data_IF_033478902035
#
_entry.id   IF_033478902035
#
_cell.length_a   1.000
_cell.length_b   1.000
_cell.length_c   1.000
_cell.angle_alpha   90.00
_cell.angle_beta   90.00
_cell.angle_gamma   90.00
#
_symmetry.space_group_name_H-M   'P 1'
#
loop_
_entity.id
_entity.type
_entity.pdbx_description
1 polymer ?
#
# COMPACT_ATOMS: atom_id res chain seq x y z
N UNK A 1 16.56 -14.94 25.03
CA UNK A 1 15.78 -15.19 26.69
C UNK A 1 15.04 -14.35 26.67
N UNK A 2 14.14 -13.79 26.14
CA UNK A 2 12.89 -13.16 26.44
C UNK A 2 11.44 -14.32 26.05
N UNK A 3 11.73 -15.26 25.28
CA UNK A 3 11.26 -16.23 24.36
C UNK A 3 10.21 -15.52 23.70
N UNK A 4 10.40 -14.39 22.96
CA UNK A 4 9.33 -13.93 22.08
C UNK A 4 8.70 -15.06 20.94
N UNK A 5 7.41 -15.37 20.90
CA UNK A 5 6.78 -16.10 20.64
C UNK A 5 6.38 -15.75 19.05
N UNK A 6 6.40 -14.65 18.60
CA UNK A 6 6.30 -14.65 17.55
C UNK A 6 7.46 -13.45 16.87
N UNK A 7 8.53 -14.74 16.08
CA UNK A 7 9.77 -14.14 15.29
C UNK A 7 9.99 -14.79 14.03
N UNK A 8 10.22 -14.00 13.19
CA UNK A 8 10.24 -14.48 11.60
C UNK A 8 11.41 -14.16 11.47
N UNK A 9 12.30 -15.29 10.67
CA UNK A 9 13.04 -15.54 9.95
C UNK A 9 13.29 -15.09 8.62
N UNK A 10 14.45 -14.73 7.64
CA UNK A 10 13.82 -14.45 6.39
C UNK A 10 13.02 -15.18 5.40
N UNK A 11 13.17 -16.87 5.75
CA UNK A 11 12.58 -17.65 4.92
C UNK A 11 11.31 -17.74 5.51
N UNK A 12 10.43 -17.33 6.93
CA UNK A 12 9.22 -17.22 6.84
C UNK A 12 8.56 -16.25 6.92
N UNK A 13 9.49 -15.08 6.58
CA UNK A 13 9.18 -13.67 6.75
C UNK A 13 8.69 -12.81 5.88
N UNK A 14 9.40 -11.31 5.47
CA UNK A 14 8.48 -10.88 4.54
C UNK A 14 8.82 -9.25 4.69
N UNK A 15 7.45 -7.94 4.49
CA UNK A 15 7.38 -7.20 4.28
C UNK A 15 6.56 -7.06 6.12
N UNK A 16 6.79 -6.61 6.67
CA UNK A 16 5.84 -6.46 8.13
C UNK A 16 4.44 -6.24 8.13
N UNK A 17 3.99 -5.22 7.30
CA UNK A 17 2.58 -4.70 7.31
C UNK A 17 2.14 -5.60 6.45
N UNK A 18 2.35 -6.89 5.19
CA UNK A 18 2.00 -7.79 4.93
C UNK A 18 1.99 -8.88 5.95
N UNK A 19 3.26 -9.58 6.70
CA UNK A 19 2.99 -10.85 7.61
C UNK A 19 2.17 -10.91 8.52
N UNK A 20 1.85 -9.54 9.30
CA UNK A 20 1.50 -9.56 10.63
C UNK A 20 -0.37 -9.79 10.37
N UNK A 21 -1.05 -8.89 9.60
CA UNK A 21 -2.48 -9.64 8.96
C UNK A 21 -2.74 -11.02 8.87
N UNK A 22 -1.74 -11.72 7.84
CA UNK A 22 -1.41 -12.75 7.26
C UNK A 22 -1.16 -13.88 8.22
N UNK A 23 -0.62 -13.05 9.13
CA UNK A 23 -0.67 -14.38 10.35
C UNK A 23 -1.75 -14.45 11.13
N UNK A 24 -2.19 -13.54 11.32
CA UNK A 24 -3.40 -13.63 11.93
C UNK A 24 -3.42 -12.78 13.39
N UNK A 25 -2.23 -12.07 13.36
CA UNK A 25 -1.72 -11.31 14.71
C UNK A 25 -2.44 -10.07 14.84
N UNK A 26 -3.50 -9.60 14.15
CA UNK A 26 -3.78 -8.16 14.35
C UNK A 26 -5.28 -9.21 14.07
N UNK A 27 -6.49 -7.80 14.85
CA UNK A 27 -7.77 -8.52 14.17
C UNK A 27 -8.59 -7.46 15.10
N UNK A 28 -10.08 -7.12 14.52
CA UNK A 28 -10.56 -5.76 14.49
C UNK A 28 -10.85 -5.61 15.77
N UNK A 29 -11.05 -4.90 16.30
CA UNK A 29 -10.72 -3.74 17.45
C UNK A 29 -9.92 -4.29 18.62
N UNK A 30 -8.48 -4.39 17.53
CA UNK A 30 -6.83 -4.38 18.45
C UNK A 30 -5.93 -2.99 18.71
N UNK A 31 -5.61 -2.43 19.41
CA UNK A 31 -5.06 -1.56 19.72
C UNK A 31 -3.32 -1.96 19.07
N UNK A 32 -2.68 -1.48 18.04
CA UNK A 32 -1.30 -2.31 17.46
C UNK A 32 -0.63 -0.66 17.42
N UNK A 33 0.90 -0.65 18.42
CA UNK A 33 1.59 -0.30 18.06
C UNK A 33 2.65 -0.74 17.64
N UNK A 34 3.93 0.09 16.32
CA UNK A 34 5.06 -0.77 15.52
C UNK A 34 6.11 0.33 15.88
N UNK A 35 7.16 -0.43 15.51
CA UNK A 35 8.47 0.83 14.98
C UNK A 35 8.34 1.42 14.05
N UNK A 36 7.40 0.90 12.91
CA UNK A 36 7.56 1.62 11.22
C UNK A 36 6.25 2.32 11.61
N UNK A 37 6.26 3.57 10.38
CA UNK A 37 5.47 4.68 10.26
C UNK A 37 4.29 4.22 9.70
N UNK A 38 4.32 3.11 8.96
CA UNK A 38 3.12 2.42 8.27
C UNK A 38 2.73 1.40 9.42
N UNK A 39 2.61 1.07 10.10
CA UNK A 39 1.64 0.56 10.95
C UNK A 39 0.25 0.82 11.16
N UNK A 40 -0.10 1.55 10.51
CA UNK A 40 -1.16 2.45 10.55
C UNK A 40 -1.95 1.69 9.30
N UNK A 41 -1.33 0.29 8.57
CA UNK A 41 -1.88 -0.27 7.53
C UNK A 41 -2.64 -1.32 8.06
N UNK A 42 -2.89 -1.45 9.38
CA UNK A 42 -4.02 -2.38 10.36
C UNK A 42 -4.82 -2.03 10.36
N UNK A 43 -5.18 -0.51 10.28
CA UNK A 43 -6.60 -0.05 10.22
C UNK A 43 -7.95 -0.88 9.27
N UNK A 44 -6.91 -0.98 8.28
CA UNK A 44 -7.90 -1.57 7.25
C UNK A 44 -9.37 -2.88 8.08
N UNK A 45 -8.50 -3.57 8.54
CA UNK A 45 -9.01 -4.77 9.19
C UNK A 45 -9.88 -4.26 10.91
N UNK A 46 -10.22 -2.82 11.06
CA UNK A 46 -10.89 -1.78 11.95
C UNK A 46 -10.22 -2.23 13.39
N UNK A 47 -8.75 -1.80 13.18
CA UNK A 47 -8.01 -1.79 14.32
C UNK A 47 -7.55 -0.23 14.42
N UNK A 48 -7.47 0.25 15.95
CA UNK A 48 -6.57 1.49 15.90
C UNK A 48 -5.10 1.47 15.55
N UNK A 49 -4.18 1.48 14.52
CA UNK A 49 -2.79 1.40 14.67
C UNK A 49 -1.78 2.37 14.35
N UNK A 50 -0.72 2.38 14.94
CA UNK A 50 0.19 3.50 14.80
C UNK A 50 1.44 3.19 14.61
N UNK A 51 2.44 3.88 13.72
CA UNK A 51 4.22 3.93 14.31
C UNK A 51 4.50 4.74 15.48
N UNK A 52 5.31 4.22 16.29
CA UNK A 52 5.92 5.09 17.24
C UNK A 52 7.24 5.12 17.27
N UNK A 53 7.86 5.66 18.27
CA UNK A 53 9.90 5.99 18.27
C UNK A 53 9.87 4.90 18.88
N UNK A 54 11.37 4.51 18.83
CA UNK A 54 11.87 3.27 20.02
C UNK A 54 11.85 3.45 21.41
N UNK A 55 11.98 4.50 21.75
CA UNK A 55 11.19 4.96 23.30
C UNK A 55 9.74 4.47 23.49
N UNK A 56 8.47 5.13 22.74
CA UNK A 56 7.64 4.71 23.52
C UNK A 56 7.08 2.77 23.46
N UNK A 57 8.17 2.61 22.17
CA UNK A 57 8.03 1.07 22.00
C UNK A 57 8.57 0.66 23.35
N UNK A 58 9.85 0.64 23.59
CA UNK A 58 10.82 0.30 24.84
C UNK A 58 9.66 0.20 26.06
N UNK A 59 8.72 1.57 25.77
CA UNK A 59 7.60 1.94 27.21
C UNK A 59 6.64 0.75 27.27
N UNK A 60 6.05 0.50 25.69
CA UNK A 60 5.06 -0.68 26.09
C UNK A 60 5.55 -2.11 25.56
N UNK A 61 6.76 -2.45 25.64
CA UNK A 61 7.18 -3.59 25.59
C UNK A 61 7.28 -3.89 27.52
N UNK A 62 7.77 -2.93 28.06
CA UNK A 62 8.00 -2.77 29.45
C UNK A 62 6.82 -3.01 30.28
N UNK A 63 5.69 -2.39 30.05
CA UNK A 63 4.61 -1.66 30.89
C UNK A 63 3.45 -2.90 29.86
N UNK A 64 3.46 -3.10 28.68
CA UNK A 64 2.18 -3.10 27.99
C UNK A 64 0.52 -2.14 27.41
N UNK A 65 1.40 -1.05 27.91
CA UNK A 65 0.82 0.29 28.04
C UNK A 65 1.24 0.87 27.07
N UNK A 66 0.91 2.16 26.70
CA UNK A 66 1.13 3.48 26.20
C UNK A 66 -0.15 4.50 26.22
N UNK A 67 0.26 6.07 26.56
CA UNK A 67 -0.33 7.13 26.68
C UNK A 67 -0.31 7.90 24.98
N UNK A 68 -1.67 7.26 24.74
CA UNK A 68 -1.99 8.03 23.55
C UNK A 68 -3.37 9.69 23.69
N UNK A 69 -2.92 10.56 23.31
CA UNK A 69 -4.14 11.49 22.88
C UNK A 69 -5.11 10.95 21.79
N UNK A 70 -6.30 10.91 22.06
CA UNK A 70 -7.51 11.15 20.83
C UNK A 70 -7.29 11.52 19.57
N UNK A 71 -7.56 10.93 18.38
CA UNK A 71 -7.27 12.17 17.62
C UNK A 71 -8.56 12.36 17.04
N UNK A 72 -8.71 13.51 16.65
CA UNK A 72 -9.93 13.97 15.63
C UNK A 72 -10.18 12.89 14.26
N UNK A 73 -11.35 13.05 13.90
CA UNK A 73 -11.25 12.13 12.72
C UNK A 73 -11.89 13.15 11.34
N UNK A 74 -10.93 12.36 10.44
CA UNK A 74 -11.43 13.30 8.92
C UNK A 74 -11.97 11.81 8.39
N UNK A 75 -13.78 12.06 7.92
CA UNK A 75 -14.27 11.02 7.24
C UNK A 75 -13.92 10.92 6.28
N UNK A 76 -13.45 9.53 4.67
CA UNK A 76 -13.42 10.22 3.24
C UNK A 76 -14.79 9.36 3.35
N UNK A 77 -15.44 9.41 2.69
CA UNK A 77 -16.87 8.66 1.72
C UNK A 77 -16.66 9.14 0.28
N UNK A 78 -16.45 6.92 -0.17
CA UNK A 78 -16.68 7.22 -1.28
C UNK A 78 -17.54 6.60 -2.24
N UNK A 79 -18.27 7.36 -2.97
CA UNK A 79 -19.52 6.30 -3.74
C UNK A 79 -19.69 6.71 -5.34
N UNK A 80 -20.29 5.75 -6.14
CA UNK A 80 -20.24 5.79 -7.51
C UNK A 80 -19.83 4.51 -7.53
N UNK A 81 -19.26 4.19 -9.29
CA UNK A 81 -19.10 2.98 -9.41
C UNK A 81 -17.07 3.38 -9.91
N UNK A 82 -16.59 2.31 -9.38
CA UNK A 82 -15.57 2.36 -9.90
C UNK A 82 -14.94 1.90 -11.43
N UNK A 83 -13.88 2.73 -12.06
CA UNK A 83 -13.72 2.30 -13.69
C UNK A 83 -12.37 1.68 -13.29
N UNK A 84 -12.30 0.60 -14.79
CA UNK A 84 -11.71 -0.23 -14.32
C UNK A 84 -10.09 -0.16 -14.10
N UNK A 85 -9.41 -0.86 -13.62
CA UNK A 85 -8.17 -0.63 -12.99
C UNK A 85 -7.82 0.43 -12.17
N UNK A 86 -8.88 0.94 -11.90
CA UNK A 86 -8.97 1.72 -10.45
C UNK A 86 -9.07 0.77 -9.25
N UNK A 87 -8.20 1.06 -8.09
CA UNK A 87 -8.46 0.46 -6.92
C UNK A 87 -8.05 1.28 -5.76
N UNK A 88 -7.52 1.01 -4.48
CA UNK A 88 -7.37 1.24 -3.20
C UNK A 88 -6.54 2.45 -3.47
N UNK A 89 -4.92 2.17 -4.25
CA UNK A 89 -3.70 2.90 -4.53
C UNK A 89 -4.03 3.91 -5.52
N UNK A 90 -5.52 4.04 -6.00
CA UNK A 90 -5.75 5.43 -6.72
C UNK A 90 -6.37 5.88 -6.01
N UNK A 91 -7.47 5.71 -5.36
CA UNK A 91 -8.31 6.04 -4.09
C UNK A 91 -7.22 7.17 -3.29
N UNK A 92 -6.29 6.24 -2.78
CA UNK A 92 -5.65 6.83 -1.71
C UNK A 92 -4.74 7.89 -2.25
N UNK A 93 -4.13 7.82 -3.54
CA UNK A 93 -3.41 9.04 -3.82
C UNK A 93 -4.50 10.24 -4.18
N UNK A 94 -5.85 10.05 -4.97
CA UNK A 94 -6.77 11.01 -4.93
C UNK A 94 -6.63 11.38 -4.00
N UNK A 95 -7.04 11.08 -2.74
CA UNK A 95 -7.09 11.78 -1.26
C UNK A 95 -6.18 12.69 -0.69
N UNK A 96 -4.80 12.09 -1.12
CA UNK A 96 -3.72 12.35 -0.69
C UNK A 96 -3.72 13.97 -1.73
N UNK A 97 -3.95 14.06 -2.49
CA UNK A 97 -4.01 14.99 -4.07
C UNK A 97 -5.03 15.94 -3.20
N UNK A 98 -5.97 15.72 -2.55
CA UNK A 98 -6.77 16.78 -2.44
C UNK A 98 -6.67 17.26 -0.52
N UNK A 99 -5.82 16.37 0.39
CA UNK A 99 -5.48 16.84 1.55
C UNK A 99 -4.18 17.44 1.53
N UNK A 100 -2.96 16.96 0.85
CA UNK A 100 -1.43 17.49 0.49
C UNK A 100 -1.38 16.58 2.06
N UNK A 101 0.37 16.47 1.57
CA UNK A 101 1.21 15.73 2.80
C UNK A 101 0.95 16.08 4.50
N UNK A 102 -0.04 17.33 4.82
CA UNK A 102 -0.19 17.38 5.76
C UNK A 102 -1.65 18.14 6.08
N UNK A 103 -2.35 17.39 5.75
CA UNK A 103 -3.78 17.86 5.62
C UNK A 103 -4.53 16.70 6.67
N UNK A 104 -3.78 15.83 6.66
CA UNK A 104 -5.05 15.41 8.30
C UNK A 104 -4.14 15.05 9.76
N UNK A 105 -2.63 15.55 9.93
CA UNK A 105 -1.20 15.68 10.72
C UNK A 105 -2.37 15.19 12.20
N UNK A 106 -2.35 14.79 13.11
CA UNK A 106 -2.64 14.19 14.09
C UNK A 106 -4.38 13.57 13.78
N UNK A 107 -4.84 13.16 12.85
CA UNK A 107 -6.00 12.53 12.55
C UNK A 107 -5.85 11.59 12.42
N UNK A 108 -7.18 10.53 12.52
CA UNK A 108 -7.23 9.50 12.11
C UNK A 108 -8.06 9.51 10.64
N UNK A 109 -7.42 9.01 9.90
CA UNK A 109 -8.50 8.90 8.51
C UNK A 109 -9.69 7.70 8.52
N UNK A 110 -10.84 7.97 8.50
CA UNK A 110 -11.94 6.89 8.61
C UNK A 110 -12.30 7.06 7.01
N UNK A 111 -12.11 5.75 6.27
CA UNK A 111 -12.48 5.17 5.04
C UNK A 111 -14.35 4.70 5.02
N UNK A 112 -14.87 5.43 4.20
CA UNK A 112 -16.11 5.08 4.55
C UNK A 112 -16.67 5.11 2.77
N UNK A 113 -18.22 4.53 2.60
CA UNK A 113 -18.52 4.42 1.74
C UNK A 113 -19.60 3.35 0.89
N UNK A 114 -19.86 3.43 0.06
CA UNK A 114 -20.19 2.17 -0.93
C UNK A 114 -18.99 1.29 -1.12
N UNK A 115 -18.46 2.29 -1.91
CA UNK A 115 -16.99 1.32 -2.62
C UNK A 115 -16.26 0.58 -2.13
N UNK A 116 -15.98 1.58 -0.75
CA UNK A 116 -14.77 0.45 0.34
C UNK A 116 -15.55 -0.16 0.95
N UNK A 117 -16.43 -0.31 1.17
CA UNK A 117 -17.10 -1.94 1.91
C UNK A 117 -17.06 -2.80 0.40
N UNK A 118 -17.35 -2.60 -0.76
CA UNK A 118 -16.59 -3.46 -2.08
C UNK A 118 -15.46 -4.05 -2.53
N UNK A 119 -14.57 -3.24 -1.57
CA UNK A 119 -13.17 -3.32 -1.97
C UNK A 119 -12.48 -4.89 -1.48
N UNK A 120 -11.96 -5.18 -2.14
CA UNK A 120 -11.18 -5.96 -1.55
C UNK A 120 -9.96 -5.85 -0.08
N UNK A 121 -9.69 -6.75 0.61
CA UNK A 121 -9.12 -6.53 1.76
C UNK A 121 -7.46 -5.93 0.97
N UNK A 122 -6.73 -6.18 0.38
CA UNK A 122 -5.61 -5.86 -0.07
C UNK A 122 -5.27 -4.45 -0.67
N UNK A 123 -6.55 -3.50 -1.17
CA UNK A 123 -7.19 -2.90 -1.27
C UNK A 123 -7.20 -1.73 -0.35
N UNK A 124 -7.68 -2.19 1.01
CA UNK A 124 -8.04 -1.09 2.16
C UNK A 124 -6.77 -1.50 2.66
N UNK A 125 -6.19 -2.24 2.84
CA UNK A 125 -4.60 -2.28 3.61
C UNK A 125 -3.68 -1.31 2.62
N UNK A 126 -3.83 -0.69 1.53
CA UNK A 126 -3.17 -0.14 0.36
C UNK A 126 -3.84 1.19 1.22
N UNK A 127 -4.84 1.32 1.41
CA UNK A 127 -5.42 2.70 1.63
C UNK A 127 -5.26 2.76 3.10
N UNK A 128 -4.92 1.94 4.21
CA UNK A 128 -4.82 2.54 5.61
C UNK A 128 -3.02 2.44 5.47
N UNK A 129 -2.28 2.07 4.32
CA UNK A 129 -0.99 2.15 4.95
C UNK A 129 -0.31 3.84 3.77
N UNK A 130 -1.19 4.36 3.54
CA UNK A 130 -0.69 5.46 3.08
C UNK A 130 -1.41 6.33 3.28
N UNK A 131 -2.43 6.41 4.86
CA UNK A 131 -2.72 7.35 5.37
C UNK A 131 -1.66 8.48 6.28
N UNK A 132 -0.64 7.73 6.48
CA UNK A 132 0.54 8.79 6.90
C UNK A 132 1.14 9.43 6.32
N UNK A 133 1.23 9.29 4.83
CA UNK A 133 1.53 10.20 4.21
C UNK A 133 0.95 11.60 3.92
N UNK A 134 -0.47 11.60 4.51
CA UNK A 134 -1.21 12.94 4.50
C UNK A 134 -1.00 13.44 6.03
N UNK A 135 -0.11 12.40 6.71
CA UNK A 135 0.14 12.78 8.14
C UNK A 135 -0.89 12.01 9.20
N UNK A 136 -1.58 11.79 8.64
CA UNK A 136 -2.38 11.06 9.77
C UNK A 136 -1.66 9.81 10.74
N UNK A 137 -2.55 10.03 12.04
CA UNK A 137 -2.43 9.30 12.95
C UNK A 137 -2.80 7.51 13.07
N UNK A 138 -3.80 7.45 12.06
CA UNK A 138 -4.27 6.08 11.49
C UNK A 138 -4.93 6.41 10.07
N UNK A 139 -5.06 5.24 9.61
CA UNK A 139 -6.38 5.37 8.45
C UNK A 139 -7.48 4.12 8.83
N UNK A 140 -8.85 4.05 9.05
CA UNK A 140 -9.37 3.20 9.58
C UNK A 140 -10.38 2.83 9.03
N UNK A 141 -11.17 1.51 8.68
CA UNK A 141 -12.22 0.80 7.57
C UNK A 141 -12.89 0.19 9.15
N UNK A 142 -13.69 0.41 8.61
CA UNK A 142 -14.79 -0.33 9.91
C UNK A 142 -15.02 -2.03 9.50
N UNK A 143 -14.68 -2.83 10.10
CA UNK A 143 -15.00 -4.09 9.55
C UNK A 143 -16.23 -4.69 9.23
N UNK A 144 -16.66 -5.18 8.03
CA UNK A 144 -17.39 -6.04 7.57
C UNK A 144 -16.56 -7.32 7.33
N UNK A 145 -18.48 -7.89 6.56
CA UNK A 145 -18.01 -9.02 5.77
C UNK A 145 -16.56 -9.79 5.70
N UNK A 146 -16.16 -8.38 4.75
CA UNK A 146 -14.93 -8.80 4.04
C UNK A 146 -13.69 -8.88 5.03
N UNK A 147 -13.94 -8.34 6.12
CA UNK A 147 -12.60 -8.26 7.19
C UNK A 147 -12.61 -9.50 7.73
N UNK A 148 -14.52 -9.70 8.05
CA UNK A 148 -14.58 -11.11 8.99
C UNK A 148 -14.29 -12.32 8.31
N UNK A 149 -14.37 -12.22 7.29
CA UNK A 149 -13.94 -13.69 5.97
C UNK A 149 -12.62 -13.28 5.96
N UNK A 150 -11.80 -12.48 6.05
CA UNK A 150 -10.06 -12.28 6.03
C UNK A 150 -9.73 -12.93 6.97
N UNK A 151 -10.18 -12.43 8.44
CA UNK A 151 -9.74 -13.14 9.65
C UNK A 151 -9.60 -14.61 9.85
N UNK A 152 -11.22 -14.94 9.49
CA UNK A 152 -11.31 -16.22 9.95
C UNK A 152 -10.64 -17.48 9.73
N UNK A 153 -9.84 -17.14 8.41
CA UNK A 153 -9.29 -18.02 7.86
C UNK A 153 -7.62 -18.04 8.07
N UNK A 154 -7.47 -16.86 9.08
CA UNK A 154 -5.89 -16.77 9.75
C UNK A 154 -5.91 -16.80 10.86
N UNK A 155 -6.70 -16.58 12.06
CA UNK A 155 -6.81 -16.59 13.29
C UNK A 155 -8.11 -17.33 13.97
N UNK A 156 -7.81 -17.79 15.25
CA UNK A 156 -9.03 -18.00 15.86
C UNK A 156 -9.50 -17.16 17.08
N UNK A 157 -8.57 -15.91 17.42
CA UNK A 157 -9.17 -14.96 17.96
C UNK A 157 -10.32 -14.66 18.03
N UNK A 158 -10.91 -14.23 18.98
CA UNK A 158 -12.05 -13.25 19.22
C UNK A 158 -12.34 -11.85 18.64
N UNK A 159 -12.49 -11.15 17.21
CA UNK A 159 -12.30 -9.96 17.24
C UNK A 159 -13.61 -9.25 18.01
N UNK A 160 -13.02 -7.62 18.48
CA UNK A 160 -14.06 -6.37 18.80
C UNK A 160 -14.54 -5.85 17.83
N UNK A 161 -15.47 -6.06 16.69
CA UNK A 161 -16.30 -5.41 15.75
C UNK A 161 -16.43 -4.13 16.39
N UNK A 162 -15.84 -3.37 16.03
CA UNK A 162 -16.38 -1.45 16.61
C UNK A 162 -17.10 -1.22 15.44
N UNK A 163 -17.65 0.10 15.03
CA UNK A 163 -18.57 0.86 14.48
C UNK A 163 -18.64 1.96 14.83
N UNK A 164 -18.57 2.83 14.08
CA UNK A 164 -18.75 4.62 14.20
C UNK A 164 -20.56 4.68 14.72
N UNK A 165 -20.72 5.31 15.66
CA UNK A 165 -22.01 5.63 16.05
C UNK A 165 -22.81 6.30 15.18
N UNK A 166 -24.29 5.96 15.09
CA UNK A 166 -25.08 7.19 13.98
C UNK A 166 -24.68 8.38 14.89
N UNK A 167 -24.57 9.55 14.03
CA UNK A 167 -24.52 11.05 14.00
C UNK A 167 -22.64 11.15 14.42
N UNK A 168 -22.22 10.45 14.60
CA UNK A 168 -20.61 10.59 15.23
C UNK A 168 -20.22 12.35 14.75
N UNK A 169 -19.68 12.88 15.67
CA UNK A 169 -18.97 14.01 14.96
C UNK A 169 -17.50 13.40 14.47
N UNK A 170 -17.27 14.08 13.19
CA UNK A 170 -16.30 14.44 12.38
C UNK A 170 -15.71 15.95 12.02
N UNK A 171 -14.41 15.90 12.37
CA UNK A 171 -13.53 17.31 12.05
C UNK A 171 -14.03 17.85 10.99
N UNK A 172 -13.59 16.65 9.59
CA UNK A 172 -14.41 17.24 8.53
C UNK A 172 -15.06 15.41 7.75
N UNK A 173 -15.80 16.26 6.91
CA UNK A 173 -16.02 15.05 5.66
C UNK A 173 -16.05 15.03 4.37
N UNK A 174 -15.09 14.62 4.02
CA UNK A 174 -14.55 14.69 2.32
C UNK A 174 -15.83 13.54 1.70
N UNK A 175 -16.49 13.94 0.75
CA UNK A 175 -17.64 13.49 -0.31
C UNK A 175 -16.48 12.92 -2.14
N UNK A 176 -16.12 11.44 -2.16
CA UNK A 176 -15.38 11.57 -3.06
C UNK A 176 -16.08 10.57 -4.35
N UNK A 177 -16.38 11.56 -5.23
CA UNK A 177 -17.38 10.97 -6.34
C UNK A 177 -16.35 10.16 -7.43
N UNK A 178 -16.28 8.23 -7.49
CA UNK A 178 -15.49 7.75 -7.96
C UNK A 178 -15.64 7.55 -9.52
N UNK A 179 -16.70 7.98 -9.66
CA UNK A 179 -17.23 7.60 -11.30
C UNK A 179 -16.41 8.04 -12.46
N UNK A 180 -15.36 9.16 -12.14
CA UNK A 180 -14.64 9.73 -12.94
C UNK A 180 -13.23 9.89 -12.22
N UNK A 181 -12.83 8.97 -11.38
CA UNK A 181 -11.71 8.87 -11.10
C UNK A 181 -10.83 7.82 -12.29
N UNK A 182 -9.81 8.22 -12.71
CA UNK A 182 -8.71 7.63 -13.74
C UNK A 182 -8.29 7.18 -12.77
N UNK A 183 -7.23 5.98 -13.20
CA UNK A 183 -5.77 5.18 -12.62
C UNK A 183 -5.51 7.03 -12.18
N UNK A 184 -4.17 7.40 -11.41
CA UNK A 184 -3.93 8.08 -10.50
C UNK A 184 -2.30 7.51 -10.61
N UNK A 185 -1.01 9.19 -10.68
CA UNK A 185 0.06 8.86 -10.53
C UNK A 185 0.19 9.82 -9.95
N UNK A 186 1.51 9.86 -8.87
CA UNK A 186 1.96 10.90 -7.94
C UNK A 186 3.54 10.98 -8.68
N UNK A 187 3.24 12.51 -9.09
CA UNK A 187 4.48 13.18 -9.53
C UNK A 187 5.45 13.09 -8.28
N UNK A 188 7.22 13.04 -8.45
CA UNK A 188 7.89 13.36 -7.66
C UNK A 188 7.94 15.15 -7.39
N UNK A 189 8.10 15.76 -6.40
CA UNK A 189 9.19 14.49 -5.55
C UNK A 189 8.02 14.36 -3.55
N UNK A 190 6.76 14.76 -4.35
CA UNK A 190 5.67 14.19 -3.22
C UNK A 190 4.65 13.15 -3.31
N UNK A 191 3.93 12.43 -2.40
CA UNK A 191 2.85 11.68 -2.66
C UNK A 191 1.57 12.37 -2.72
N UNK A 192 1.32 13.62 -2.71
CA UNK A 192 -0.32 14.35 -3.08
C UNK A 192 0.34 15.19 -4.49
N UNK A 193 1.35 15.25 -5.20
CA UNK A 193 1.90 15.48 -6.18
C UNK A 193 1.03 14.62 -7.51
N UNK A 194 -0.48 14.49 -7.69
CA UNK A 194 -0.68 13.62 -7.90
C UNK A 194 -1.58 14.29 -9.37
N UNK A 195 -1.81 13.07 -10.72
CA UNK A 195 -2.60 13.47 -11.46
C UNK A 195 -3.23 12.75 -11.98
N UNK A 196 -4.26 12.54 -13.10
CA UNK A 196 -5.10 11.42 -13.57
C UNK A 196 -4.05 10.54 -14.78
N UNK A 197 -4.18 9.73 -15.26
CA UNK A 197 -3.01 8.71 -16.13
C UNK A 197 -3.79 9.35 -17.36
N UNK A 198 -4.73 9.84 -18.04
CA UNK A 198 -4.41 11.13 -19.13
C UNK A 198 -3.63 12.27 -18.69
N UNK A 199 -3.10 12.63 -17.21
CA UNK A 199 -2.98 13.99 -17.47
C UNK A 199 -0.93 13.99 -17.14
N UNK A 200 -0.39 12.55 -17.70
CA UNK A 200 0.61 12.13 -17.49
C UNK A 200 1.92 12.59 -18.13
N UNK A 201 1.21 12.85 -19.60
CA UNK A 201 2.43 13.35 -20.75
C UNK A 201 3.54 12.37 -21.24
N UNK A 202 4.38 12.53 -21.84
CA UNK A 202 5.37 11.65 -21.80
C UNK A 202 6.39 11.56 -20.84
N UNK A 203 6.50 10.14 -20.18
CA UNK A 203 7.65 10.34 -19.28
C UNK A 203 8.29 9.04 -19.34
N UNK A 204 9.24 8.98 -19.65
CA UNK A 204 10.72 7.41 -19.66
C UNK A 204 10.66 6.68 -19.46
N UNK A 205 10.94 6.22 -18.63
CA UNK A 205 11.54 5.09 -17.24
C UNK A 205 12.15 3.92 -18.01
N UNK A 206 13.33 4.12 -16.28
CA UNK A 206 14.54 3.32 -16.64
C UNK A 206 14.52 2.02 -15.38
N UNK A 207 13.12 2.13 -14.72
CA UNK A 207 12.80 1.19 -13.61
C UNK A 207 11.53 0.95 -13.60
N UNK A 208 10.86 0.38 -13.35
CA UNK A 208 9.90 -0.18 -13.20
C UNK A 208 9.69 -1.09 -11.77
N UNK A 209 9.21 -0.87 -10.34
CA UNK A 209 8.87 -1.55 -9.28
C UNK A 209 7.94 -1.63 -8.84
N UNK A 210 7.45 -3.36 -8.53
CA UNK A 210 5.91 -3.75 -8.02
C UNK A 210 6.41 -4.59 -7.31
N UNK A 211 5.40 -4.39 -6.21
CA UNK A 211 5.98 -5.08 -4.68
C UNK A 211 6.27 -3.84 -3.47
N UNK A 212 5.50 -4.27 -2.22
CA UNK A 212 5.97 -3.08 -0.87
C UNK A 212 5.03 -3.46 0.01
N UNK A 213 5.03 -2.99 0.94
CA UNK A 213 4.04 -3.05 1.89
C UNK A 213 2.38 -2.24 1.53
N UNK A 214 2.53 -1.77 0.60
CA UNK A 214 1.16 -1.47 -0.22
C UNK A 214 0.80 -1.97 -1.54
N UNK A 215 1.78 -2.48 -2.23
CA UNK A 215 0.95 -3.14 -3.49
C UNK A 215 1.83 -4.09 -4.06
N UNK A 216 2.32 -5.07 -2.62
CA UNK A 216 2.70 -6.39 -2.85
C UNK A 216 2.04 -7.74 -2.38
N UNK A 217 0.91 -7.96 -2.59
CA UNK A 217 -0.18 -9.17 -2.19
C UNK A 217 -0.27 -9.72 -3.39
N UNK A 218 -1.00 -10.20 -3.51
CA UNK A 218 -1.49 -11.94 -4.03
C UNK A 218 -1.87 -11.06 -5.38
N UNK A 219 -3.43 -10.67 -4.74
CA UNK A 219 -3.93 -10.05 -6.00
C UNK A 219 -3.30 -8.67 -6.69
N UNK A 220 -2.50 -7.99 -6.26
CA UNK A 220 -0.92 -6.74 -6.76
C UNK A 220 -0.55 -7.46 -8.00
N UNK A 221 0.35 -9.19 -7.68
CA UNK A 221 1.06 -9.94 -8.26
C UNK A 221 -0.17 -10.15 -9.63
N UNK A 222 -1.57 -10.85 -9.24
CA UNK A 222 -2.48 -11.46 -10.45
C UNK A 222 -2.62 -10.18 -11.38
N UNK A 223 -2.96 -8.92 -10.81
CA UNK A 223 -2.82 -8.01 -11.72
C UNK A 223 -1.99 -7.40 -12.33
N UNK A 224 -0.70 -7.61 -12.11
CA UNK A 224 0.49 -7.12 -12.80
C UNK A 224 0.62 -8.61 -13.85
N UNK A 225 0.75 -9.49 -13.19
CA UNK A 225 0.88 -10.90 -14.47
C UNK A 225 -0.47 -10.59 -15.48
N UNK A 226 -1.46 -10.62 -15.21
CA UNK A 226 -2.39 -10.42 -16.03
C UNK A 226 -2.33 -9.32 -17.14
N UNK A 227 -1.86 -8.00 -16.81
CA UNK A 227 -0.70 -6.92 -17.76
C UNK A 227 0.25 -7.51 -18.51
N UNK A 228 1.20 -8.18 -18.22
CA UNK A 228 2.33 -8.64 -18.56
C UNK A 228 2.38 -9.78 -19.86
N UNK A 229 1.00 -10.55 -19.22
CA UNK A 229 0.91 -11.86 -19.84
C UNK A 229 1.00 -11.89 -21.80
N UNK A 230 2.21 -12.66 -22.33
CA UNK A 230 2.25 -12.27 -23.29
C UNK A 230 2.70 -11.40 -23.78
N UNK A 231 3.37 -10.57 -22.97
CA UNK A 231 4.20 -9.20 -23.64
C UNK A 231 5.48 -9.26 -22.97
N UNK A 232 6.42 -8.41 -23.18
CA UNK A 232 7.78 -8.32 -22.83
C UNK A 232 8.18 -6.42 -22.25
N UNK A 233 8.75 -6.42 -21.61
CA UNK A 233 9.47 -5.39 -21.04
C UNK A 233 10.21 -4.58 -21.90
N UNK A 234 9.73 -3.39 -21.70
CA UNK A 234 10.59 -2.33 -23.21
C UNK A 234 12.32 -2.23 -22.73
N UNK A 235 12.62 -2.49 -24.52
CA UNK A 235 14.29 -1.84 -24.27
C UNK A 235 14.57 -1.18 -23.68
N UNK A 236 15.49 -1.42 -22.37
CA UNK A 236 15.99 -0.03 -21.68
C UNK A 236 15.36 -0.04 -20.46
N UNK A 237 14.17 -0.37 -20.15
CA UNK A 237 13.37 -0.19 -18.76
C UNK A 237 13.78 -1.87 -18.53
N UNK A 238 14.22 -1.59 -17.21
CA UNK A 238 14.17 -2.97 -15.69
C UNK A 238 12.80 -2.86 -15.04
N UNK A 239 12.51 -4.20 -15.02
CA UNK A 239 10.96 -4.60 -13.81
C UNK A 239 11.15 -5.20 -12.61
N UNK A 240 11.50 -4.86 -11.81
CA UNK A 240 11.89 -5.92 -10.67
C UNK A 240 10.24 -5.86 -9.75
N UNK A 241 9.98 -7.09 -9.77
CA UNK A 241 8.97 -7.64 -8.75
C UNK A 241 9.33 -8.39 -7.67
N UNK A 242 8.91 -7.79 -6.54
CA UNK A 242 9.25 -8.23 -4.96
C UNK A 242 7.96 -8.62 -4.37
N UNK A 243 7.65 -9.97 -4.35
CA UNK A 243 6.48 -10.11 -3.66
C UNK A 243 6.35 -9.85 -1.92
N UNK A 244 5.31 -9.55 -1.37
CA UNK A 244 5.30 -9.21 -0.07
C UNK A 244 5.52 -9.85 1.51
N UNK A 245 5.20 -10.82 1.07
CA UNK A 245 5.55 -11.90 1.84
C UNK A 245 6.42 -13.33 1.68
N UNK A 246 6.82 -14.57 1.85
CA UNK A 246 7.18 -15.53 1.57
C UNK A 246 5.52 -16.94 0.98
N UNK A 247 4.68 -16.39 2.25
CA UNK A 247 3.35 -17.15 1.49
C UNK A 247 3.35 -16.58 0.47
N UNK A 248 2.86 -15.68 0.06
CA UNK A 248 2.91 -14.70 -1.48
C UNK A 248 3.53 -15.66 -1.89
N UNK A 249 4.83 -15.18 -2.09
CA UNK A 249 5.56 -15.50 -2.95
C UNK A 249 5.75 -16.97 -3.44
N UNK A 250 4.98 -18.00 -2.45
CA UNK A 250 5.03 -19.80 -2.85
C UNK A 250 3.73 -19.40 -3.43
N UNK A 251 2.52 -18.91 -3.13
CA UNK A 251 1.38 -18.85 -3.96
C UNK A 251 1.40 -18.80 -5.47
N UNK A 252 2.14 -17.63 -5.25
CA UNK A 252 2.48 -16.98 -6.85
C UNK A 252 3.55 -17.93 -7.49
N UNK A 253 4.12 -18.37 -7.17
CA UNK A 253 4.04 -20.06 -7.94
C UNK A 253 3.33 -20.85 -8.21
N UNK A 254 2.48 -21.51 -7.19
CA UNK A 254 1.87 -22.28 -7.10
C UNK A 254 0.43 -22.01 -8.55
N UNK A 255 0.75 -20.56 -8.62
CA UNK A 255 -0.48 -19.71 -9.62
C UNK A 255 0.16 -19.74 -11.14
N UNK A 256 1.53 -19.84 -11.20
CA UNK A 256 2.47 -19.46 -12.41
C UNK A 256 2.37 -18.25 -12.30
N UNK A 257 1.90 -17.57 -11.62
CA UNK A 257 2.50 -15.69 -11.66
C UNK A 257 3.87 -15.38 -11.97
N UNK A 258 4.68 -16.23 -11.13
CA UNK A 258 6.20 -15.70 -11.30
C UNK A 258 6.51 -16.38 -12.57
N UNK A 259 6.27 -17.55 -13.41
CA UNK A 259 6.13 -17.64 -14.66
C UNK A 259 6.39 -16.66 -15.35
N UNK A 260 4.79 -16.10 -15.82
CA UNK A 260 4.86 -15.16 -16.06
C UNK A 260 5.50 -13.67 -16.19
N UNK A 261 5.78 -13.47 -14.88
CA UNK A 261 6.66 -12.34 -15.02
C UNK A 261 8.25 -12.18 -15.13
N UNK A 262 8.46 -13.66 -15.18
CA UNK A 262 9.76 -13.58 -15.46
C UNK A 262 9.65 -14.05 -17.03
N UNK A 263 8.92 -14.80 -17.63
CA UNK A 263 8.71 -14.73 -19.28
C UNK A 263 8.47 -13.24 -20.03
N UNK A 264 8.26 -12.28 -19.04
CA UNK A 264 7.94 -10.66 -19.41
C UNK A 264 9.17 -10.40 -19.32
N UNK A 265 10.21 -11.22 -18.85
CA UNK A 265 11.42 -10.03 -18.49
C UNK A 265 11.96 -9.78 -16.96
N UNK A 266 10.73 -9.53 -16.11
CA UNK A 266 11.31 -9.30 -15.29
C UNK A 266 12.09 -9.94 -13.86
N UNK A 267 12.80 -9.06 -13.18
CA UNK A 267 13.86 -9.95 -12.18
C UNK A 267 12.58 -9.56 -10.88
N UNK A 268 12.40 -10.69 -10.21
CA UNK A 268 11.49 -11.46 -8.68
C UNK A 268 12.74 -11.66 -7.78
N UNK A 269 12.64 -11.16 -6.52
CA UNK A 269 13.48 -11.32 -5.61
C UNK A 269 12.63 -11.43 -4.72
N UNK A 270 13.67 -11.56 -3.42
CA UNK A 270 12.87 -12.42 -2.15
C UNK A 270 12.04 -11.47 -1.57
N UNK A 271 10.66 -11.10 -0.98
CA UNK A 271 10.03 -10.64 -0.08
C UNK A 271 11.36 -10.00 0.79
N UNK A 272 10.85 -8.55 0.45
CA UNK A 272 11.60 -7.70 1.48
C UNK A 272 10.80 -5.98 0.85
N UNK A 273 11.31 -4.78 2.18
CA UNK A 273 11.11 -3.82 1.44
C UNK A 273 11.86 -3.12 0.25
N UNK A 274 12.97 -3.20 0.00
CA UNK A 274 13.44 -2.86 -1.14
C UNK A 274 12.82 -2.30 -2.48
N UNK A 275 13.43 -1.57 -2.87
CA UNK A 275 14.46 -0.30 -2.78
C UNK A 275 13.84 0.98 -1.98
N UNK A 276 12.63 0.49 -1.07
CA UNK A 276 11.37 1.60 -0.67
C UNK A 276 12.46 2.48 0.10
N UNK A 277 13.73 1.81 1.13
CA UNK A 277 14.30 3.21 1.76
C UNK A 277 15.98 3.24 1.49
N UNK A 278 15.63 3.03 0.05
CA UNK A 278 17.30 3.42 -0.92
C UNK A 278 18.05 1.85 -0.41
N UNK A 279 17.53 0.54 -0.27
CA UNK A 279 18.02 -0.54 0.56
C UNK A 279 17.94 -1.51 -0.57
N UNK A 280 18.96 -2.72 -0.94
CA UNK A 280 18.53 -3.36 -1.93
C UNK A 280 17.81 -3.76 -3.29
N UNK A 281 18.22 -4.04 -3.95
CA UNK A 281 17.80 -3.93 -5.38
C UNK A 281 16.96 -3.12 -6.25
N UNK A 282 17.64 -2.35 -7.38
CA UNK A 282 17.02 -1.63 -8.13
C UNK A 282 17.31 -0.32 -6.91
N UNK A 283 18.33 0.13 -6.61
CA UNK A 283 18.61 1.43 -6.64
C UNK A 283 19.52 2.47 -7.88
N UNK A 284 18.54 3.39 -7.49
CA UNK A 284 18.85 4.07 -8.93
C UNK A 284 19.74 5.20 -9.06
N UNK A 285 20.24 5.34 -9.75
CA UNK A 285 21.56 6.05 -10.16
C UNK A 285 21.02 7.26 -10.81
N UNK A 286 21.76 8.42 -10.55
CA UNK A 286 21.81 9.77 -11.18
C UNK A 286 21.20 9.96 -12.54
N UNK A 287 20.03 10.98 -11.90
CA UNK A 287 18.80 10.97 -13.31
C UNK A 287 18.14 10.13 -13.91
N UNK A 288 18.21 8.84 -13.20
CA UNK A 288 16.95 7.64 -13.44
C UNK A 288 15.80 7.97 -13.08
N UNK A 289 14.58 7.54 -14.02
CA UNK A 289 13.22 7.33 -13.55
C UNK A 289 12.69 6.50 -13.36
N UNK A 290 11.96 6.17 -12.11
CA UNK A 290 11.15 4.77 -11.50
C UNK A 290 9.88 5.31 -11.24
N UNK A 291 9.16 4.27 -12.21
CA UNK A 291 7.53 3.70 -12.02
C UNK A 291 7.26 3.12 -10.55
N UNK A 292 7.36 3.34 -9.67
CA UNK A 292 7.10 2.55 -8.34
C UNK A 292 5.83 2.35 -8.06
N UNK A 293 5.25 0.66 -7.33
CA UNK A 293 3.95 0.97 -6.28
C UNK A 293 4.16 0.76 -5.13
N UNK A 294 5.41 1.74 -4.28
CA UNK A 294 5.68 2.26 -2.92
C UNK A 294 4.43 2.88 -2.83
N UNK A 295 5.03 3.72 -1.48
CA UNK A 295 3.90 4.78 -0.62
C UNK A 295 4.69 6.36 -1.02
N UNK A 296 6.38 6.41 -1.44
CA UNK A 296 6.95 7.27 -0.72
C UNK A 296 7.84 7.41 -2.45
N UNK A 297 7.96 8.66 -2.87
CA UNK A 297 8.68 9.41 -3.88
C UNK A 297 9.40 10.34 -3.60
N UNK A 298 9.38 11.09 -2.31
CA UNK A 298 10.42 11.83 -1.37
C UNK A 298 12.15 11.75 -2.43
N UNK A 299 13.22 12.78 -2.26
CA UNK A 299 14.23 12.78 -2.74
C UNK A 299 14.93 12.12 -2.87
N UNK A 300 15.55 11.34 -3.02
CA UNK A 300 16.60 9.80 -2.83
C UNK A 300 16.06 8.85 -2.02
N UNK A 301 14.69 9.02 -2.33
CA UNK A 301 14.37 7.82 -1.49
C UNK A 301 14.41 6.28 -2.29
N UNK A 302 14.71 6.07 -3.77
CA UNK A 302 15.22 4.74 -4.45
C UNK A 302 16.69 4.69 -4.28
N UNK A 303 17.92 5.88 -4.27
CA UNK A 303 18.98 5.67 -4.34
C UNK A 303 19.37 7.16 -4.43
N UNK A 304 20.15 7.83 -6.00
CA UNK A 304 20.60 8.88 -5.67
C UNK A 304 19.54 9.95 -5.82
N UNK A 305 19.71 11.44 -4.61
CA UNK A 305 19.03 12.62 -4.65
C UNK A 305 18.04 12.76 -6.03
N UNK A 306 19.23 12.53 -6.87
CA UNK A 306 18.39 13.47 -8.45
C UNK A 306 18.09 12.21 -9.25
N UNK A 307 17.29 11.17 -8.99
CA UNK A 307 16.79 10.15 -8.97
C UNK A 307 15.41 10.78 -9.09
N UNK A 308 13.97 10.26 -10.17
CA UNK A 308 12.95 10.72 -9.95
C UNK A 308 12.03 8.97 -9.87
N UNK A 309 11.12 9.48 -8.72
CA UNK A 309 10.47 8.47 -8.56
C UNK A 309 8.70 8.74 -8.99
N UNK A 310 8.24 8.16 -9.22
CA UNK A 310 6.87 7.94 -9.92
C UNK A 310 5.77 7.12 -8.85
N UNK A 311 4.68 7.16 -8.50
CA UNK A 311 3.78 6.36 -7.83
C UNK A 311 2.54 5.97 -7.95
N UNK A 312 2.18 4.40 -8.92
CA UNK A 312 0.95 4.16 -9.42
C UNK A 312 0.57 2.94 -8.70
N UNK A 313 -0.72 2.49 -9.33
CA UNK A 313 -1.09 1.09 -8.53
C UNK A 313 -0.26 0.01 -10.02
N UNK A 314 -0.40 -0.94 -9.57
CA UNK A 314 -0.29 -1.75 -10.06
C UNK A 314 -0.25 -2.71 -11.62
N UNK A 315 -1.05 -2.54 -12.14
CA UNK A 315 -1.87 -2.32 -13.44
C UNK A 315 -1.16 -1.17 -14.29
N UNK A 316 -0.94 0.47 -14.09
CA UNK A 316 -0.07 1.28 -14.49
C UNK A 316 1.49 0.89 -14.44
N UNK A 317 1.38 0.35 -13.51
CA UNK A 317 3.33 0.05 -12.88
C UNK A 317 3.40 -1.36 -14.04
N UNK A 318 2.58 -2.47 -14.24
CA UNK A 318 3.18 -3.41 -15.04
C UNK A 318 2.79 -2.87 -16.79
N UNK A 319 1.31 -1.69 -17.13
CA UNK A 319 1.94 -1.53 -18.51
C UNK A 319 2.82 -0.50 -18.83
N UNK A 320 3.46 0.42 -18.12
CA UNK A 320 4.52 1.63 -18.35
C UNK A 320 5.77 0.83 -18.51
N UNK A 321 5.95 -0.89 -17.79
CA UNK A 321 7.02 -1.78 -18.01
C UNK A 321 7.26 -2.04 -19.35
N UNK A 322 5.69 -2.57 -20.09
CA UNK A 322 6.03 -2.65 -21.53
C UNK A 322 5.79 -1.84 -22.24
N UNK A 323 5.73 -0.31 -22.24
CA UNK A 323 5.70 0.44 -22.77
C UNK A 323 7.13 1.09 -22.72
N UNK A 324 7.59 1.51 -21.76
CA UNK A 324 9.03 2.08 -21.31
C UNK A 324 8.59 3.31 -20.74
N UNK A 325 7.21 3.90 -20.77
CA UNK A 325 6.99 5.50 -19.80
C UNK A 325 5.90 4.93 -19.30
N UNK A 326 5.49 5.96 -18.47
CA UNK A 326 4.65 5.85 -17.85
C UNK A 326 3.61 5.78 -18.70
N UNK A 327 2.16 5.03 -18.70
CA UNK A 327 1.29 4.73 -19.70
C UNK A 327 0.09 4.03 -18.87
N UNK A 328 -1.16 4.13 -19.74
CA UNK A 328 -2.01 3.44 -19.44
C UNK A 328 -2.21 1.78 -19.84
N UNK A 329 -2.81 0.79 -19.07
CA UNK A 329 -3.07 -0.41 -19.07
C UNK A 329 -3.96 -0.19 -20.10
N UNK A 330 -5.02 0.34 -20.70
CA UNK A 330 -5.69 0.15 -21.83
C UNK A 330 -4.33 0.55 -23.47
N UNK A 331 -2.97 0.90 -23.54
CA UNK A 331 -2.50 1.11 -24.08
C UNK A 331 -1.55 -0.43 -24.65
N UNK A 332 -1.88 -1.31 -24.22
CA UNK A 332 -1.28 -2.44 -24.21
C UNK A 332 -1.53 -3.69 -24.15
#
# INVERSE_FOLDING_TARGET
EQNIRHYYEPGDGGVEHVILPEKGLVVPGDLVMGADSHTCTYGALGAFSTGVGSTDLGAVMATGMAWLKVPPTIRVEYDGKLQRWVGGKDLILFTLGQLGVEGANYKALEFAGGVVHHLPMDHRFTMANMSVEGGAKNGIVEPDDMTINYISMRTTREPRLMKSDDGAAYDRVLKVRVDEIEPQVAFPHSPDNVRPISGVGHVPLDQVFIGSCTNGRLDDLRVAAAVLKNRRVAKGTSLIVLPGSQLIYKTAIQEGLLETLVDAGAVVGPPCCGPCLGGHLGILAEGEKALSTTNRNFLGRMGHPNSEVYLANPAVAAASAVLGRIGSPEEV
#
